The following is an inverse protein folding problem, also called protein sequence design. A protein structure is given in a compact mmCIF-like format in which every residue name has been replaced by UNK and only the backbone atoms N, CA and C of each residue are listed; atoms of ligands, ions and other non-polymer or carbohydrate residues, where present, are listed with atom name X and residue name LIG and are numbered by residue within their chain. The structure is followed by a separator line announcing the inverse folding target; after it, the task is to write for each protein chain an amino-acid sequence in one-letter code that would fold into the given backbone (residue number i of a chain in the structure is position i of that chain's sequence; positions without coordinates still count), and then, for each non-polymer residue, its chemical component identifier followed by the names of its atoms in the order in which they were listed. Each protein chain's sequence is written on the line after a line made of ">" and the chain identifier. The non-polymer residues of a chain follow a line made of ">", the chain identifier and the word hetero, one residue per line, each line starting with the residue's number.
data_IF_481271188243
#
_entry.id   IF_481271188243
#
_cell.length_a   1.000
_cell.length_b   1.000
_cell.length_c   1.000
_cell.angle_alpha   90.00
_cell.angle_beta   90.00
_cell.angle_gamma   90.00
#
_symmetry.space_group_name_H-M   'P 1'
#
loop_
_entity.id
_entity.type
_entity.pdbx_description
1 polymer ?
#
# COMPACT_ATOMS: atom_id res chain seq x y z
N UNK A 1 0.96 2.46 16.00
CA UNK A 1 -0.29 4.24 15.97
C UNK A 1 -0.88 3.85 17.12
N UNK A 2 -1.24 5.31 17.71
CA UNK A 2 -2.53 5.10 18.37
C UNK A 2 -4.12 5.55 18.30
N UNK A 3 -5.20 4.61 18.50
CA UNK A 3 -6.23 5.09 18.21
C UNK A 3 -6.62 6.35 18.08
N UNK A 4 -5.89 7.32 19.43
CA UNK A 4 -5.69 8.86 19.29
C UNK A 4 -5.61 9.36 18.02
N UNK A 5 -4.16 9.11 17.50
CA UNK A 5 -3.43 9.76 16.15
C UNK A 5 -4.68 9.27 15.02
N UNK A 6 -5.26 8.95 14.77
CA UNK A 6 -6.29 8.62 13.73
C UNK A 6 -7.28 9.31 14.06
N UNK A 7 -7.89 9.75 15.23
CA UNK A 7 -9.08 10.35 15.87
C UNK A 7 -8.42 12.03 15.94
N UNK A 8 -7.16 12.43 16.02
CA UNK A 8 -6.95 13.47 15.81
C UNK A 8 -6.70 13.88 14.20
N UNK A 9 -6.42 12.53 13.24
CA UNK A 9 -6.11 12.88 12.15
C UNK A 9 -7.65 12.97 11.43
N UNK A 10 -8.49 12.69 11.72
CA UNK A 10 -9.94 12.44 11.30
C UNK A 10 -10.65 13.87 11.61
N UNK A 11 -10.17 14.51 13.13
CA UNK A 11 -10.51 15.95 13.37
C UNK A 11 -10.31 16.96 12.67
N UNK A 12 -8.60 17.11 12.66
CA UNK A 12 -8.48 17.72 11.87
C UNK A 12 -8.53 18.05 10.12
N UNK A 13 -9.30 16.74 9.75
CA UNK A 13 -9.22 16.79 8.38
C UNK A 13 -10.72 17.40 8.56
N UNK A 14 -11.76 17.00 9.30
CA UNK A 14 -12.99 17.41 9.26
C UNK A 14 -13.07 19.06 9.49
N UNK A 15 -12.23 19.79 10.44
CA UNK A 15 -12.23 20.85 10.60
C UNK A 15 -11.52 21.79 8.87
N UNK A 16 -10.89 21.49 8.17
CA UNK A 16 -10.31 21.08 7.65
C UNK A 16 -11.31 21.88 6.20
N UNK A 17 -12.43 20.83 6.07
CA UNK A 17 -13.10 20.69 5.02
C UNK A 17 -14.44 21.50 5.84
N UNK A 18 -14.88 21.75 6.87
CA UNK A 18 -15.23 22.96 7.33
C UNK A 18 -15.13 24.29 7.21
N UNK A 19 -14.17 24.82 7.28
CA UNK A 19 -13.31 25.68 7.35
C UNK A 19 -12.84 26.45 5.93
N UNK A 20 -13.08 25.20 4.74
CA UNK A 20 -12.35 25.31 3.45
C UNK A 20 -11.01 26.03 2.99
N UNK A 21 -10.39 25.13 4.10
CA UNK A 21 -8.43 25.18 4.42
C UNK A 21 -8.09 23.79 4.10
N UNK A 22 -7.71 24.02 2.73
CA UNK A 22 -7.01 22.49 2.10
C UNK A 22 -5.59 22.72 2.48
N UNK A 23 -5.16 22.15 3.77
CA UNK A 23 -3.64 22.25 3.96
C UNK A 23 -3.43 21.24 4.51
N UNK A 24 -2.05 20.39 4.23
CA UNK A 24 -1.45 19.46 5.05
C UNK A 24 -0.80 19.49 6.32
N UNK A 25 -2.05 18.97 7.22
CA UNK A 25 -1.25 19.22 8.74
C UNK A 25 -0.73 18.00 9.23
N UNK A 26 0.50 17.80 9.91
CA UNK A 26 1.28 17.11 10.61
C UNK A 26 0.87 16.80 12.11
N UNK A 27 -0.04 15.86 11.93
CA UNK A 27 -0.76 15.60 13.75
C UNK A 27 0.02 13.91 14.38
N UNK A 28 0.67 13.93 13.49
CA UNK A 28 2.05 12.83 14.24
C UNK A 28 3.58 13.25 14.83
N UNK A 29 3.46 14.67 14.98
CA UNK A 29 4.86 15.50 15.03
C UNK A 29 6.17 14.62 16.02
N UNK A 30 5.17 13.77 17.12
CA UNK A 30 6.75 12.80 17.53
C UNK A 30 7.00 12.11 17.19
N UNK A 31 6.64 11.82 15.84
CA UNK A 31 7.58 11.16 15.43
C UNK A 31 7.90 11.14 13.78
N UNK A 32 7.19 12.29 13.32
CA UNK A 32 7.54 12.98 11.83
C UNK A 32 7.87 14.07 12.20
N UNK A 33 9.34 14.64 11.35
CA UNK A 33 9.87 16.02 11.43
C UNK A 33 9.49 16.29 10.03
N UNK A 34 9.05 17.54 10.01
CA UNK A 34 9.25 18.49 8.45
C UNK A 34 9.99 18.39 7.47
N UNK A 35 11.27 17.96 7.55
CA UNK A 35 12.43 17.46 6.68
C UNK A 35 12.89 16.09 6.54
N UNK A 36 11.57 15.10 7.06
CA UNK A 36 11.49 13.61 7.44
C UNK A 36 12.99 13.34 7.91
N UNK A 37 13.43 11.75 7.07
CA UNK A 37 14.60 11.21 7.85
C UNK A 37 15.99 11.99 6.72
N UNK A 38 16.72 12.69 6.62
CA UNK A 38 17.66 13.43 5.73
C UNK A 38 18.45 12.12 5.39
N UNK A 39 19.04 10.68 6.41
CA UNK A 39 19.92 10.26 5.81
C UNK A 39 19.06 9.49 5.47
N UNK A 40 18.16 8.58 5.73
CA UNK A 40 17.01 7.94 4.80
C UNK A 40 16.69 7.73 3.50
N UNK A 41 16.42 9.85 2.87
CA UNK A 41 16.31 9.82 1.97
C UNK A 41 17.72 9.89 0.88
N UNK A 42 18.82 10.07 1.75
CA UNK A 42 20.24 9.87 1.08
C UNK A 42 20.68 8.21 0.10
N UNK A 43 19.95 7.68 1.23
CA UNK A 43 20.60 6.62 0.61
C UNK A 43 19.20 5.25 -0.24
N UNK A 44 17.88 5.99 -0.04
CA UNK A 44 17.38 5.92 -0.84
C UNK A 44 17.56 6.06 -2.37
N UNK A 45 18.11 7.72 -2.26
CA UNK A 45 18.61 8.08 -3.66
C UNK A 45 19.96 7.68 -4.08
N UNK A 46 20.88 7.42 -3.35
CA UNK A 46 21.80 6.88 -3.74
C UNK A 46 21.21 5.12 -4.41
N UNK A 47 20.53 4.37 -3.89
CA UNK A 47 20.18 3.15 -3.97
C UNK A 47 19.19 3.11 -5.26
N UNK A 48 18.19 3.61 -5.58
CA UNK A 48 17.29 3.66 -6.31
C UNK A 48 17.13 4.54 -7.63
N UNK A 49 16.68 4.90 -8.28
CA UNK A 49 15.75 5.12 -9.46
C UNK A 49 14.55 4.62 -9.56
N UNK A 50 13.95 6.28 -9.18
CA UNK A 50 12.15 5.98 -9.88
C UNK A 50 11.99 5.46 -10.93
N UNK A 51 10.88 4.73 -11.00
CA UNK A 51 10.52 4.21 -12.30
C UNK A 51 8.82 3.77 -12.56
N UNK A 52 7.81 3.99 -13.48
CA UNK A 52 6.98 3.24 -13.40
C UNK A 52 6.72 2.01 -12.85
N UNK A 53 5.33 1.71 -11.78
CA UNK A 53 5.47 0.12 -11.40
C UNK A 53 3.75 0.05 -11.53
N UNK A 54 3.50 -1.28 -11.03
CA UNK A 54 2.02 -2.58 -11.32
C UNK A 54 1.89 -2.03 -10.05
N UNK A 55 0.53 -1.80 -9.87
CA UNK A 55 0.12 -1.56 -8.63
C UNK A 55 -1.35 -2.54 -8.80
N UNK A 56 -1.33 -3.39 -7.77
CA UNK A 56 -2.63 -4.30 -7.72
C UNK A 56 -4.17 -3.33 -7.67
N UNK A 57 -4.75 -3.90 -8.87
CA UNK A 57 -6.30 -2.82 -8.93
C UNK A 57 -6.31 -1.50 -9.09
N UNK A 58 -4.87 -1.11 -9.61
CA UNK A 58 -4.70 0.45 -10.09
C UNK A 58 -3.63 0.21 -11.73
N UNK A 59 -3.66 -0.81 -11.96
CA UNK A 59 -2.17 -0.83 -13.22
C UNK A 59 -1.00 -0.25 -12.83
N UNK A 60 -0.43 0.20 -14.54
CA UNK A 60 0.60 0.47 -14.09
C UNK A 60 0.67 2.31 -13.70
N UNK A 61 1.33 2.57 -12.42
CA UNK A 61 1.16 3.92 -12.50
C UNK A 61 2.41 5.07 -12.24
N UNK A 62 2.56 5.60 -13.09
CA UNK A 62 3.95 6.37 -13.53
C UNK A 62 4.68 7.44 -12.03
N UNK A 63 5.85 6.75 -11.87
CA UNK A 63 6.77 7.32 -10.92
C UNK A 63 6.59 6.61 -9.64
N UNK A 64 5.76 5.26 -9.58
CA UNK A 64 5.31 5.24 -8.59
C UNK A 64 6.49 3.69 -7.79
N UNK A 65 7.36 3.49 -8.60
CA UNK A 65 8.04 2.43 -8.67
C UNK A 65 9.47 2.46 -7.83
N UNK A 66 10.55 1.96 -7.05
CA UNK A 66 12.09 2.02 -6.93
C UNK A 66 12.47 0.73 -7.95
N UNK A 67 13.47 1.15 -9.02
CA UNK A 67 14.34 0.18 -9.43
C UNK A 67 15.51 0.45 -8.76
N UNK A 68 16.22 -0.47 -8.56
CA UNK A 68 17.71 -0.23 -8.04
C UNK A 68 18.54 0.65 -9.76
N UNK A 69 19.32 1.46 -8.63
CA UNK A 69 20.37 2.24 -9.29
C UNK A 69 21.33 1.56 -10.16
N UNK A 70 21.64 2.39 -11.05
CA UNK A 70 22.75 1.47 -12.24
C UNK A 70 24.17 1.00 -11.82
N UNK A 71 24.77 1.52 -10.49
CA UNK A 71 25.35 1.32 -9.97
C UNK A 71 25.36 0.06 -9.45
N UNK A 72 24.08 -0.21 -8.90
CA UNK A 72 23.70 -1.17 -8.29
C UNK A 72 23.04 -2.27 -9.12
N UNK A 73 23.02 -2.33 -10.59
CA UNK A 73 22.38 -3.29 -11.53
C UNK A 73 22.96 -4.55 -11.41
N UNK A 74 24.17 -5.00 -11.04
CA UNK A 74 24.92 -6.15 -10.60
C UNK A 74 23.69 -6.87 -9.71
N UNK A 75 23.38 -6.14 -8.90
CA UNK A 75 22.31 -6.93 -8.17
C UNK A 75 20.76 -7.03 -7.75
N UNK A 76 20.42 -6.41 -9.12
CA UNK A 76 19.32 -6.65 -9.82
C UNK A 76 18.93 -8.31 -10.22
N UNK A 77 18.10 -8.83 -9.22
CA UNK A 77 18.10 -10.48 -10.09
C UNK A 77 17.55 -10.55 -11.68
N UNK A 78 16.39 -9.97 -11.83
CA UNK A 78 15.71 -9.41 -12.92
C UNK A 78 16.95 -9.73 -14.26
N UNK A 79 17.81 -8.66 -13.94
CA UNK A 79 18.85 -8.03 -14.74
C UNK A 79 20.44 -9.69 -15.26
N UNK A 80 20.32 -9.53 -13.99
CA UNK A 80 21.53 -10.79 -13.41
C UNK A 80 21.14 -12.15 -14.29
N UNK A 81 19.86 -12.67 -13.85
CA UNK A 81 19.41 -13.85 -14.09
C UNK A 81 18.62 -14.07 -15.90
N UNK A 82 18.77 -12.52 -16.33
CA UNK A 82 17.86 -12.65 -17.83
C UNK A 82 16.39 -12.97 -17.65
N UNK A 83 15.69 -12.70 -16.85
CA UNK A 83 13.89 -12.63 -16.18
C UNK A 83 13.24 -12.41 -17.14
N UNK A 84 12.38 -12.66 -18.06
CA UNK A 84 10.98 -11.68 -18.02
C UNK A 84 10.27 -12.23 -17.73
N UNK A 85 9.43 -11.34 -16.50
CA UNK A 85 8.19 -11.78 -15.49
C UNK A 85 6.95 -11.53 -16.89
N UNK A 86 6.11 -12.18 -16.60
CA UNK A 86 4.66 -12.35 -17.22
C UNK A 86 4.04 -12.27 -16.19
N UNK A 87 2.86 -10.90 -16.47
CA UNK A 87 2.08 -10.71 -15.50
C UNK A 87 0.80 -11.63 -15.15
N UNK A 88 1.00 -12.09 -13.73
CA UNK A 88 -0.23 -13.16 -13.32
C UNK A 88 -1.28 -12.22 -13.23
N UNK A 89 -2.60 -13.04 -13.74
CA UNK A 89 -4.07 -12.27 -13.48
C UNK A 89 -4.33 -12.84 -11.99
N UNK A 90 -5.08 -11.52 -12.16
CA UNK A 90 -6.02 -11.43 -10.51
C UNK A 90 -6.98 -13.24 -10.32
N UNK A 91 -6.96 -13.71 -9.16
CA UNK A 91 -7.58 -14.81 -8.92
C UNK A 91 -9.15 -14.65 -9.54
N UNK A 92 -10.26 -15.55 -9.99
CA UNK A 92 -11.29 -15.25 -10.40
C UNK A 92 -12.40 -14.69 -9.55
N UNK A 93 -12.81 -13.59 -9.43
CA UNK A 93 -14.14 -13.87 -8.06
C UNK A 93 -13.41 -12.64 -6.99
N UNK A 94 -12.04 -12.72 -6.98
CA UNK A 94 -11.25 -12.07 -6.19
C UNK A 94 -11.73 -10.18 -6.15
N UNK A 95 -12.10 -9.47 -5.19
CA UNK A 95 -12.61 -7.97 -5.25
C UNK A 95 -11.24 -7.76 -4.78
N UNK A 96 -9.78 -8.14 -4.31
CA UNK A 96 -8.83 -7.28 -3.89
C UNK A 96 -8.45 -6.05 -4.27
N UNK A 97 -8.85 -5.66 -5.46
CA UNK A 97 -8.13 -4.31 -6.08
C UNK A 97 -9.59 -3.58 -6.07
N UNK A 98 -10.60 -3.51 -5.71
CA UNK A 98 -11.75 -2.94 -5.36
C UNK A 98 -11.55 -2.74 -4.17
N UNK A 99 -11.24 -3.52 -3.21
CA UNK A 99 -10.95 -3.13 -1.56
C UNK A 99 -9.71 -2.37 -1.32
N UNK A 100 -8.44 -2.49 -2.21
CA UNK A 100 -7.55 -1.62 -1.98
C UNK A 100 -7.40 -0.19 -2.94
N UNK A 101 -8.66 -0.04 -3.70
CA UNK A 101 -8.91 1.36 -3.81
C UNK A 101 -10.02 1.92 -2.92
N UNK A 102 -10.54 1.16 -1.62
CA UNK A 102 -11.70 1.89 -0.97
C UNK A 102 -12.84 1.87 -1.41
N UNK A 103 -13.27 1.06 -2.47
CA UNK A 103 -15.00 1.33 -3.37
C UNK A 103 -15.71 0.16 -2.90
N UNK A 104 -15.33 -0.91 -2.12
CA UNK A 104 -15.95 -1.77 -1.89
C UNK A 104 -14.96 -2.45 -0.20
N UNK A 105 -15.80 -2.80 0.51
CA UNK A 105 -15.57 -3.11 2.00
C UNK A 105 -14.98 -4.89 1.91
N UNK A 106 -14.01 -5.75 2.24
CA UNK A 106 -13.76 -6.69 2.33
C UNK A 106 -15.29 -7.93 2.63
N UNK A 107 -16.41 -7.60 3.27
CA UNK A 107 -17.41 -8.17 3.51
C UNK A 107 -18.44 -8.33 1.90
N UNK A 108 -18.63 -7.20 1.60
CA UNK A 108 -18.73 -7.47 -0.08
C UNK A 108 -18.17 -8.29 -1.20
N UNK A 109 -17.29 -8.62 -1.04
CA UNK A 109 -16.42 -9.53 -2.07
C UNK A 109 -17.31 -10.64 -1.61
N UNK A 110 -17.33 -11.60 -2.57
CA UNK A 110 -18.53 -12.82 -2.57
C UNK A 110 -17.27 -13.94 -2.22
N UNK A 111 -16.25 -13.92 -1.55
CA UNK A 111 -15.40 -14.82 -1.67
C UNK A 111 -15.09 -14.69 -0.32
N UNK A 112 -15.07 -13.38 0.67
CA UNK A 112 -14.64 -13.10 1.71
C UNK A 112 -15.35 -14.03 2.69
N UNK A 113 -14.09 -14.58 4.11
CA UNK A 113 -14.96 -15.60 4.86
C UNK A 113 -15.83 -16.37 4.48
N UNK A 114 -15.68 -17.31 3.03
CA UNK A 114 -16.13 -18.20 2.96
C UNK A 114 -15.21 -19.36 2.36
N UNK A 115 -14.80 -19.03 0.72
CA UNK A 115 -13.47 -19.68 0.32
C UNK A 115 -12.52 -19.12 0.45
N UNK A 116 -12.21 -17.56 0.96
CA UNK A 116 -10.97 -16.97 1.03
C UNK A 116 -11.01 -16.85 2.86
N UNK A 117 -10.26 -17.32 3.29
CA UNK A 117 -9.63 -17.29 4.57
C UNK A 117 -8.55 -17.15 5.24
N UNK A 118 -8.09 -17.06 5.98
CA UNK A 118 -6.51 -16.73 6.56
C UNK A 118 -6.21 -18.31 6.19
N UNK A 119 -6.55 -19.20 6.53
CA UNK A 119 -5.70 -20.55 6.27
C UNK A 119 -6.35 -21.41 4.95
N UNK A 120 -7.24 -20.79 3.82
CA UNK A 120 -7.31 -21.13 2.48
C UNK A 120 -7.15 -19.22 1.69
N UNK A 121 -6.69 -18.40 1.91
CA UNK A 121 -6.71 -17.42 1.05
C UNK A 121 -6.77 -17.19 -0.53
N UNK A 122 -7.52 -16.71 -1.13
CA UNK A 122 -7.90 -16.61 -2.32
C UNK A 122 -7.10 -15.59 -3.19
N UNK A 123 -7.19 -14.54 -2.26
CA UNK A 123 -6.63 -13.08 -2.67
C UNK A 123 -5.57 -12.78 -1.96
N UNK A 124 -4.31 -11.69 -1.89
CA UNK A 124 -3.14 -11.27 -1.32
C UNK A 124 -4.00 -10.34 0.00
N UNK A 125 -5.32 -9.67 -0.12
CA UNK A 125 -5.49 -8.71 1.06
C UNK A 125 -5.89 -9.77 1.92
N UNK A 126 -5.89 -11.27 1.57
CA UNK A 126 -6.22 -12.38 3.37
C UNK A 126 -4.81 -12.78 3.30
N UNK A 127 -4.22 -12.84 2.56
CA UNK A 127 -2.35 -13.44 3.07
C UNK A 127 -1.54 -12.13 3.72
N UNK A 128 -1.85 -11.26 3.35
CA UNK A 128 -0.70 -10.13 4.11
C UNK A 128 -0.88 -10.03 5.73
N UNK A 129 -0.11 -9.46 6.29
CA UNK A 129 -0.60 -9.02 7.57
C UNK A 129 -0.96 -7.77 7.83
N UNK A 130 -0.92 -7.62 6.74
CA UNK A 130 -1.32 -5.66 6.50
C UNK A 130 -2.51 -5.29 6.00
N UNK A 131 -3.18 -6.87 5.60
CA UNK A 131 -4.03 -6.65 4.30
C UNK A 131 -5.60 -6.30 4.72
N UNK A 132 -6.38 -5.35 3.85
CA UNK A 132 -7.64 -5.12 4.67
C UNK A 132 -8.78 -6.46 5.08
N UNK A 133 -8.60 -7.41 4.05
CA UNK A 133 -9.26 -8.59 4.29
C UNK A 133 -8.82 -9.52 5.54
N UNK A 134 -7.86 -9.33 5.57
CA UNK A 134 -7.41 -10.50 6.65
C UNK A 134 -7.31 -9.46 8.71
N UNK A 135 -7.30 -8.38 8.15
CA UNK A 135 -7.64 -7.30 9.52
C UNK A 135 -9.31 -7.84 9.67
N UNK A 136 -10.12 -7.26 8.82
CA UNK A 136 -11.64 -7.86 8.88
C UNK A 136 -12.07 -9.10 9.10
N UNK A 137 -11.69 -9.99 8.87
CA UNK A 137 -11.77 -11.07 9.41
C UNK A 137 -11.32 -11.41 10.21
N UNK A 138 -10.28 -11.14 11.26
CA UNK A 138 -9.66 -11.15 12.98
C UNK A 138 -10.06 -10.03 13.52
N UNK A 139 -10.70 -8.43 13.50
CA UNK A 139 -11.86 -7.82 14.51
C UNK A 139 -12.66 -7.72 14.07
N UNK A 140 -13.31 -8.11 13.05
CA UNK A 140 -14.52 -7.82 12.96
C UNK A 140 -15.74 -9.19 13.03
N UNK A 141 -15.67 -10.16 14.11
CA UNK A 141 -16.44 -10.92 14.72
C UNK A 141 -17.57 -10.25 15.40
#
# INVERSE_FOLDING_TARGET
>A
FEALDLLAAIAALVEAVVQHRPDVLNTYRRSVRPQGNPVARRMLAEAFTVVPAVWRGFGTIPASGLGLSEHLAHRDAARRFDLSLTPAPEPPGCRCGEVLRGTVEPPQCPLFGRVCTPDTPVGPCMVSAEGACAAYYMYSG
#
